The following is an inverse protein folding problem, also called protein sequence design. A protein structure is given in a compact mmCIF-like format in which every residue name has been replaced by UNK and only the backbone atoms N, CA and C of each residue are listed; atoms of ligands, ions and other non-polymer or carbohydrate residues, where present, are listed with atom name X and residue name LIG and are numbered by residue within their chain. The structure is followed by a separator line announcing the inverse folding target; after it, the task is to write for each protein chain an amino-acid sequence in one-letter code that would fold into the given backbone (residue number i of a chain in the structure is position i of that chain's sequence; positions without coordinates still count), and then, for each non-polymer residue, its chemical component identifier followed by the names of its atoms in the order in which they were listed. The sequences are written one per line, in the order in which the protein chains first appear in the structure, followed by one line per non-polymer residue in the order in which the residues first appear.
data_IF_661944601873
#
_entry.id   IF_661944601873
#
_cell.length_a   1.000
_cell.length_b   1.000
_cell.length_c   1.000
_cell.angle_alpha   90.00
_cell.angle_beta   90.00
_cell.angle_gamma   90.00
#
_symmetry.space_group_name_H-M   'P 1'
#
loop_
_entity.id
_entity.type
_entity.pdbx_description
1 polymer ?
#
# COMPACT_ATOMS: atom_id res chain seq x y z
N UNK A 1 25.71 -25.79 5.38
CA UNK A 1 24.47 -26.02 5.78
C UNK A 1 23.60 -24.63 5.69
N UNK A 2 22.64 -25.41 4.77
CA UNK A 2 21.72 -24.50 4.31
C UNK A 2 20.89 -24.41 5.49
N UNK A 3 20.70 -23.15 6.36
CA UNK A 3 19.73 -22.84 7.10
C UNK A 3 18.13 -22.92 6.34
N UNK A 4 17.19 -24.01 6.17
CA UNK A 4 15.97 -23.82 5.63
C UNK A 4 15.21 -25.04 6.98
N UNK A 5 14.73 -23.76 7.61
CA UNK A 5 13.90 -23.80 9.04
C UNK A 5 12.29 -24.53 8.39
N UNK A 6 12.25 -24.41 7.47
CA UNK A 6 10.91 -24.24 6.54
C UNK A 6 10.79 -26.02 5.86
N UNK A 7 12.41 -26.65 6.37
CA UNK A 7 12.14 -28.37 6.08
C UNK A 7 11.54 -28.97 6.35
N UNK A 8 11.04 -28.52 7.39
CA UNK A 8 10.59 -29.79 8.89
C UNK A 8 9.15 -29.31 8.34
N UNK A 9 8.34 -28.58 7.29
CA UNK A 9 7.14 -28.38 7.28
C UNK A 9 6.50 -29.47 6.70
N UNK A 10 5.13 -29.68 7.03
CA UNK A 10 3.66 -30.46 6.58
C UNK A 10 2.95 -29.83 5.80
N UNK A 11 2.57 -30.55 4.57
CA UNK A 11 0.93 -29.98 4.28
C UNK A 11 -0.12 -30.05 5.20
N UNK A 12 -1.07 -29.01 5.11
CA UNK A 12 -2.51 -28.90 5.23
C UNK A 12 -3.03 -29.99 5.45
N UNK A 13 -3.31 -30.69 6.36
CA UNK A 13 -4.41 -31.75 6.32
C UNK A 13 -5.75 -31.71 6.21
N UNK A 14 -6.70 -32.82 6.00
CA UNK A 14 -7.77 -32.51 6.09
C UNK A 14 -8.99 -32.75 7.49
N UNK A 15 -8.13 -32.86 8.19
CA UNK A 15 -8.37 -32.37 9.91
C UNK A 15 -7.84 -31.27 10.37
N UNK A 16 -7.10 -30.34 9.53
CA UNK A 16 -6.54 -29.37 9.66
C UNK A 16 -7.22 -27.79 9.59
N UNK A 17 -8.09 -27.39 10.92
CA UNK A 17 -9.12 -25.94 10.94
C UNK A 17 -7.99 -24.48 10.62
N UNK A 18 -9.02 -24.08 10.02
CA UNK A 18 -8.59 -23.14 8.86
C UNK A 18 -9.45 -21.89 9.21
N UNK A 19 -9.17 -20.87 9.67
CA UNK A 19 -9.71 -19.50 10.02
C UNK A 19 -9.08 -18.50 9.39
N UNK A 20 -10.25 -17.86 8.65
CA UNK A 20 -9.88 -16.45 8.05
C UNK A 20 -10.28 -15.20 8.24
N UNK A 21 -9.59 -14.34 8.35
CA UNK A 21 -10.24 -12.84 8.96
C UNK A 21 -9.93 -12.04 7.88
N UNK A 22 -10.94 -11.06 7.66
CA UNK A 22 -11.11 -9.77 6.90
C UNK A 22 -10.39 -8.83 7.26
N UNK A 23 -9.56 -7.83 6.05
CA UNK A 23 -9.01 -6.96 6.88
C UNK A 23 -8.75 -6.16 5.85
N UNK A 24 -8.78 -4.32 6.35
CA UNK A 24 -8.76 -3.52 5.22
C UNK A 24 -7.47 -2.54 5.42
N UNK A 25 -6.56 -2.81 4.64
CA UNK A 25 -5.24 -2.12 4.85
C UNK A 25 -4.68 -0.66 4.21
N UNK A 26 -5.63 -0.59 2.72
CA UNK A 26 -5.12 0.49 2.58
C UNK A 26 -6.71 0.67 1.65
N UNK A 27 -7.35 2.12 2.14
CA UNK A 27 -8.05 2.72 0.96
C UNK A 27 -8.21 4.68 0.36
N UNK A 28 -8.20 4.07 -0.57
CA UNK A 28 -8.15 5.74 -1.39
C UNK A 28 -9.75 6.25 -1.82
N UNK A 29 -9.35 7.41 -2.11
CA UNK A 29 -10.59 8.28 -2.77
C UNK A 29 -9.75 9.33 -3.58
N UNK A 30 -10.19 9.25 -4.87
CA UNK A 30 -9.50 10.41 -5.58
C UNK A 30 -10.51 11.14 -6.77
N UNK A 31 -10.65 12.14 -6.53
CA UNK A 31 -11.46 12.92 -7.35
C UNK A 31 -11.49 13.16 -8.79
N UNK A 32 -12.95 13.57 -9.04
CA UNK A 32 -12.68 13.77 -10.84
C UNK A 32 -12.24 15.22 -10.94
N UNK A 33 -11.33 15.55 -11.73
CA UNK A 33 -10.72 17.06 -12.30
C UNK A 33 -11.36 17.84 -11.63
N UNK A 34 -11.09 18.48 -11.04
CA UNK A 34 -12.07 20.28 -10.43
C UNK A 34 -12.82 19.54 -9.64
N UNK A 35 -12.83 18.62 -9.31
CA UNK A 35 -14.28 18.38 -8.26
C UNK A 35 -14.05 18.48 -6.48
N UNK A 36 -14.25 19.07 -5.31
CA UNK A 36 -14.26 19.02 -4.13
C UNK A 36 -15.11 16.94 -4.05
N UNK A 37 -14.50 16.99 -2.81
CA UNK A 37 -14.62 15.23 -2.55
C UNK A 37 -15.17 14.79 -0.94
N UNK A 38 -15.01 16.08 -0.75
CA UNK A 38 -15.76 16.00 1.12
C UNK A 38 -17.06 16.40 1.22
N UNK A 39 -17.43 15.51 1.99
CA UNK A 39 -19.05 16.04 2.28
C UNK A 39 -18.96 17.41 3.52
N UNK A 40 -20.15 18.01 3.89
CA UNK A 40 -19.94 19.20 4.72
C UNK A 40 -19.87 18.86 6.09
N UNK A 41 -21.35 17.71 6.24
CA UNK A 41 -21.55 16.50 7.55
C UNK A 41 -20.41 15.60 7.26
N UNK A 42 -19.90 15.45 8.61
CA UNK A 42 -19.00 14.68 9.66
C UNK A 42 -19.07 15.29 10.76
N UNK A 43 -17.79 14.33 11.23
CA UNK A 43 -17.00 14.30 12.58
C UNK A 43 -16.82 15.79 12.70
N UNK A 44 -17.84 16.64 13.88
CA UNK A 44 -17.65 18.18 14.33
C UNK A 44 -16.22 18.58 14.29
N UNK A 45 -15.25 17.54 15.25
CA UNK A 45 -14.02 18.18 15.39
C UNK A 45 -13.05 17.89 14.68
N UNK A 46 -12.90 17.15 13.58
CA UNK A 46 -12.31 16.72 12.66
C UNK A 46 -11.49 18.18 12.17
N UNK A 47 -10.17 18.00 12.08
CA UNK A 47 -9.57 19.13 11.58
C UNK A 47 -8.57 18.52 10.11
N UNK A 48 -7.94 19.36 9.71
CA UNK A 48 -7.35 19.24 8.21
C UNK A 48 -5.66 19.85 8.93
N UNK A 49 -4.69 19.38 8.97
CA UNK A 49 -3.72 20.01 8.64
C UNK A 49 -2.88 20.25 7.55
N UNK A 50 -2.98 21.29 7.13
CA UNK A 50 -2.39 21.93 5.91
C UNK A 50 -0.93 21.56 5.63
N UNK A 51 0.12 21.06 5.31
CA UNK A 51 1.83 20.96 5.65
C UNK A 51 2.69 21.63 4.34
N UNK A 52 2.44 23.55 4.11
CA UNK A 52 2.72 24.20 2.89
C UNK A 52 4.09 23.53 2.79
N UNK A 53 5.15 23.24 3.84
CA UNK A 53 6.82 23.00 3.93
C UNK A 53 7.12 21.65 3.08
N UNK A 54 6.13 20.98 3.53
CA UNK A 54 6.19 19.33 3.21
C UNK A 54 5.75 18.95 1.53
N UNK A 55 5.48 19.69 0.48
CA UNK A 55 4.70 19.79 -0.75
C UNK A 55 5.43 18.50 -1.65
N UNK A 56 6.67 18.50 -1.75
CA UNK A 56 7.69 17.78 -2.26
C UNK A 56 7.35 15.97 -1.28
N UNK A 57 6.53 16.15 -0.34
CA UNK A 57 6.10 14.53 0.39
C UNK A 57 5.97 13.57 -0.79
N UNK A 58 6.04 12.36 -0.50
CA UNK A 58 6.41 11.21 -1.32
C UNK A 58 5.04 10.26 -1.50
N UNK A 59 4.31 10.21 -2.29
CA UNK A 59 3.06 9.83 -2.62
C UNK A 59 3.37 7.92 -2.64
N UNK A 60 2.76 7.23 -1.29
CA UNK A 60 3.36 5.96 -0.85
C UNK A 60 2.11 5.23 -1.04
N UNK A 61 0.54 5.34 -2.37
CA UNK A 61 -0.32 4.54 -1.99
C UNK A 61 -0.06 3.96 -2.89
N UNK A 62 -0.75 2.33 -3.42
CA UNK A 62 -0.65 1.50 -3.96
C UNK A 62 -1.98 2.07 -5.64
N UNK A 63 -2.34 3.09 -5.18
CA UNK A 63 -3.04 3.54 -6.32
C UNK A 63 -2.61 4.07 -7.48
N UNK A 64 -1.44 4.19 -7.75
CA UNK A 64 -0.17 4.54 -8.94
C UNK A 64 -0.45 3.46 -9.96
N UNK A 65 -0.61 2.56 -9.75
CA UNK A 65 -1.11 1.45 -10.37
C UNK A 65 -2.23 0.84 -11.06
N UNK A 66 -2.87 1.74 -10.78
CA UNK A 66 -4.76 1.77 -11.39
C UNK A 66 -5.05 2.91 -12.41
N UNK A 67 -4.15 4.14 -11.71
CA UNK A 67 -4.07 5.33 -12.41
C UNK A 67 -4.08 5.18 -14.60
N UNK A 68 -4.31 5.90 -14.79
CA UNK A 68 -4.26 5.83 -16.64
C UNK A 68 -3.18 6.38 -17.05
N UNK A 69 -2.34 7.10 -16.14
CA UNK A 69 -1.13 8.16 -16.32
C UNK A 69 -0.33 8.09 -15.39
N UNK A 70 0.95 7.81 -15.51
CA UNK A 70 2.15 8.18 -14.91
C UNK A 70 2.05 9.59 -13.98
N UNK A 71 2.75 9.16 -12.54
CA UNK A 71 2.49 10.17 -11.54
C UNK A 71 3.53 10.83 -11.49
N UNK A 72 4.51 10.82 -12.21
CA UNK A 72 6.13 11.31 -12.10
C UNK A 72 6.10 12.90 -12.58
N UNK A 73 6.32 13.76 -11.47
CA UNK A 73 6.57 15.21 -11.86
C UNK A 73 5.14 15.70 -11.45
N UNK A 74 3.68 15.14 -11.07
CA UNK A 74 2.76 15.37 -10.79
C UNK A 74 2.05 15.73 -9.64
N UNK A 75 2.83 15.31 -8.54
CA UNK A 75 2.02 14.69 -6.69
C UNK A 75 2.48 16.71 -6.59
N UNK A 76 1.57 16.76 -5.49
CA UNK A 76 2.14 17.99 -4.52
C UNK A 76 1.09 17.87 -3.33
N UNK A 77 1.64 17.78 -1.72
CA UNK A 77 1.40 17.18 -0.40
C UNK A 77 0.80 18.38 -0.35
N UNK A 78 -0.02 17.86 0.20
CA UNK A 78 -1.72 19.32 0.75
C UNK A 78 -0.96 18.93 2.20
N UNK A 79 -1.37 17.75 2.68
CA UNK A 79 -1.50 17.47 4.40
C UNK A 79 -2.25 16.76 4.63
N UNK A 80 -2.45 16.48 6.07
CA UNK A 80 -3.30 15.41 6.57
C UNK A 80 -4.61 15.85 7.84
N UNK A 81 -5.48 14.81 7.30
CA UNK A 81 -6.87 14.78 8.66
C UNK A 81 -6.35 13.20 9.23
N UNK A 82 -6.09 13.48 10.42
CA UNK A 82 -6.17 11.94 10.69
C UNK A 82 -4.99 11.20 10.71
N UNK A 83 -5.44 10.62 10.01
CA UNK A 83 -4.63 9.33 9.59
C UNK A 83 -4.48 9.52 7.58
N UNK A 84 -5.63 10.22 7.21
CA UNK A 84 -5.29 10.40 5.96
C UNK A 84 -4.41 11.02 5.19
N UNK A 85 -3.98 10.69 4.59
CA UNK A 85 -3.16 11.62 3.65
C UNK A 85 -3.06 12.53 2.14
N UNK A 86 -3.33 13.85 2.28
CA UNK A 86 -4.16 14.44 1.41
C UNK A 86 -2.87 14.76 -0.02
N UNK A 87 -3.43 14.87 -0.98
CA UNK A 87 -2.56 15.53 -2.15
C UNK A 87 -3.03 15.75 -3.19
N UNK A 88 -2.72 16.86 -4.17
CA UNK A 88 -3.23 17.50 -5.26
C UNK A 88 -2.55 16.71 -6.16
N UNK A 89 -2.92 15.68 -7.41
CA UNK A 89 -1.99 15.13 -8.71
C UNK A 89 -2.75 15.95 -9.91
N UNK A 90 -1.83 16.25 -10.40
CA UNK A 90 -1.94 16.89 -11.64
C UNK A 90 -2.06 15.88 -12.86
N UNK A 91 -3.40 15.38 -13.33
CA UNK A 91 -4.30 14.60 -13.99
C UNK A 91 -4.07 15.38 -15.87
N UNK A 92 -3.39 14.53 -16.80
CA UNK A 92 -2.78 14.91 -17.83
C UNK A 92 -4.51 15.23 -18.52
N UNK A 93 -4.61 16.52 -19.27
CA UNK A 93 -6.16 16.79 -20.03
C UNK A 93 -6.25 15.77 -21.33
N UNK A 94 -4.94 15.51 -22.24
CA UNK A 94 -4.74 14.46 -22.78
C UNK A 94 -4.43 13.39 -22.19
N UNK A 95 -5.81 12.15 -22.77
CA UNK A 95 -5.05 10.93 -22.24
C UNK A 95 -4.05 10.40 -22.57
N UNK A 96 -3.36 9.95 -21.65
CA UNK A 96 -1.76 9.15 -21.81
C UNK A 96 -2.12 7.82 -22.10
N UNK A 97 -1.05 7.29 -23.41
CA UNK A 97 -1.01 6.21 -23.91
C UNK A 97 0.08 5.51 -22.80
N UNK A 98 -0.15 4.48 -22.12
CA UNK A 98 1.26 3.41 -21.53
C UNK A 98 1.65 2.53 -22.68
N UNK A 99 2.77 2.32 -22.14
CA UNK A 99 3.51 1.16 -23.57
C UNK A 99 2.81 0.09 -23.70
N UNK A 100 2.56 -0.53 -24.38
CA UNK A 100 2.39 -1.93 -24.91
C UNK A 100 2.61 -3.05 -23.99
N UNK A 101 4.03 -2.92 -23.55
CA UNK A 101 4.81 -4.05 -22.42
C UNK A 101 4.89 -3.50 -21.65
N UNK A 102 4.54 -4.90 -20.70
CA UNK A 102 4.35 -4.69 -19.72
C UNK A 102 4.88 -4.18 -18.30
N UNK A 103 6.55 -5.08 -18.92
CA UNK A 103 7.53 -4.63 -18.06
C UNK A 103 7.83 -3.15 -18.26
N UNK A 104 7.92 -2.28 -19.28
CA UNK A 104 8.35 -1.33 -19.26
C UNK A 104 6.73 -0.73 -18.64
N UNK A 105 6.21 -0.54 -18.53
CA UNK A 105 4.57 0.18 -18.18
C UNK A 105 5.10 0.25 -16.37
N UNK A 106 5.42 -1.53 -16.30
CA UNK A 106 5.55 -1.51 -14.61
C UNK A 106 7.66 -0.49 -14.29
N UNK A 107 8.26 -0.41 -15.12
CA UNK A 107 9.09 0.61 -14.77
C UNK A 107 9.25 1.81 -14.57
N UNK A 108 7.98 2.30 -15.53
CA UNK A 108 7.51 3.85 -15.33
C UNK A 108 6.72 4.12 -14.34
N UNK A 109 5.87 3.09 -13.84
CA UNK A 109 5.44 3.06 -12.80
C UNK A 109 6.29 3.28 -11.15
N UNK A 110 7.26 2.39 -11.16
CA UNK A 110 8.03 2.26 -9.93
C UNK A 110 8.65 3.61 -10.21
N UNK A 111 9.54 4.11 -10.94
CA UNK A 111 10.35 5.52 -11.22
C UNK A 111 9.40 6.46 -10.92
N UNK A 112 7.77 7.07 -11.62
CA UNK A 112 6.70 7.67 -10.86
C UNK A 112 6.63 7.80 -9.46
N UNK A 113 6.49 6.66 -9.02
CA UNK A 113 6.24 6.71 -7.88
C UNK A 113 7.41 7.23 -6.89
N UNK A 114 8.82 7.36 -7.82
CA UNK A 114 10.48 7.59 -6.94
C UNK A 114 9.89 9.26 -6.92
N UNK A 115 9.79 9.79 -7.99
CA UNK A 115 9.92 11.08 -8.91
C UNK A 115 8.30 11.89 -8.90
N UNK A 116 7.61 11.29 -7.67
CA UNK A 116 6.29 11.68 -8.09
C UNK A 116 5.66 13.21 -8.05
N UNK A 117 7.03 14.02 -6.77
CA UNK A 117 6.72 15.35 -6.52
C UNK A 117 7.03 16.20 -8.05
N UNK A 118 6.39 17.06 -8.15
CA UNK A 118 6.19 18.14 -9.16
C UNK A 118 7.89 19.38 -8.89
N UNK A 119 7.99 19.96 -10.11
CA UNK A 119 9.20 20.56 -10.13
C UNK A 119 9.19 21.65 -9.24
N UNK A 120 9.96 22.61 -8.87
CA UNK A 120 9.86 23.47 -7.26
C UNK A 120 9.22 24.81 -8.19
N UNK A 121 9.30 24.13 -9.68
CA UNK A 121 8.64 25.93 -10.11
C UNK A 121 7.42 25.79 -10.39
N UNK A 122 6.47 24.39 -10.44
CA UNK A 122 5.33 24.27 -10.40
C UNK A 122 4.50 24.32 -8.97
N UNK A 123 5.49 23.67 -8.06
CA UNK A 123 5.03 23.60 -6.45
C UNK A 123 5.32 25.43 -6.13
N UNK A 124 6.09 26.07 -6.42
CA UNK A 124 5.81 27.44 -6.68
C UNK A 124 4.71 28.60 -7.17
N UNK A 125 4.58 27.79 -7.90
CA UNK A 125 3.02 28.31 -9.03
C UNK A 125 1.84 28.16 -7.92
N UNK A 126 1.54 26.71 -8.02
CA UNK A 126 0.75 26.21 -7.29
C UNK A 126 0.68 26.85 -5.33
N UNK A 127 1.07 27.08 -4.98
CA UNK A 127 1.73 27.74 -3.59
C UNK A 127 0.65 29.10 -3.72
N UNK A 128 1.60 29.86 -4.62
CA UNK A 128 0.53 31.21 -4.84
C UNK A 128 -0.36 31.20 -4.97
N UNK A 129 -1.24 29.95 -6.38
CA UNK A 129 -2.72 29.99 -6.04
C UNK A 129 -2.98 29.78 -5.01
N UNK A 130 -2.59 28.66 -4.10
CA UNK A 130 -3.30 27.98 -2.96
C UNK A 130 -3.54 29.45 -1.75
N UNK A 131 -2.42 30.17 -1.51
CA UNK A 131 -2.38 31.79 -0.75
C UNK A 131 -3.61 32.33 -1.19
N UNK A 132 -3.43 32.69 -2.74
CA UNK A 132 -4.82 33.59 -3.09
C UNK A 132 -5.47 33.39 -2.98
N UNK A 133 -6.31 31.78 -3.26
CA UNK A 133 -7.91 31.60 -2.36
C UNK A 133 -7.79 31.51 -1.08
N UNK A 134 -6.45 31.00 -0.26
CA UNK A 134 -6.92 31.66 1.21
C UNK A 134 -6.99 33.00 1.61
N UNK A 135 -6.40 34.10 0.84
CA UNK A 135 -6.37 35.16 1.14
C UNK A 135 -7.85 35.40 0.57
N UNK A 136 -8.30 34.99 -0.30
CA UNK A 136 -9.63 36.33 -1.19
C UNK A 136 -10.97 35.69 -0.34
N UNK A 137 -11.06 35.01 0.74
CA UNK A 137 -12.21 34.33 1.16
C UNK A 137 -12.13 34.57 3.02
N UNK A 138 -12.46 35.88 3.37
CA UNK A 138 -12.92 35.66 4.52
C UNK A 138 -12.14 34.56 5.86
N UNK A 139 -13.22 33.61 5.63
CA UNK A 139 -13.73 32.10 6.30
C UNK A 139 -11.92 31.59 6.62
N UNK A 140 -11.30 31.52 5.39
CA UNK A 140 -10.16 30.84 4.65
C UNK A 140 -8.82 32.03 5.23
N UNK A 141 -8.91 33.52 5.24
CA UNK A 141 -7.89 34.41 5.55
C UNK A 141 -7.73 34.10 7.62
N UNK A 142 -8.64 33.96 8.10
CA UNK A 142 -8.04 33.31 9.28
C UNK A 142 -7.58 32.20 9.57
N UNK A 143 -7.49 31.67 8.94
CA UNK A 143 -6.92 30.39 9.12
C UNK A 143 -4.66 30.43 8.84
N UNK A 144 -4.55 32.01 8.57
CA UNK A 144 -3.46 32.56 8.84
C UNK A 144 -2.34 31.86 7.25
N UNK A 145 -3.03 31.91 6.39
CA UNK A 145 -2.05 31.27 4.79
C UNK A 145 -2.34 32.44 4.01
N UNK A 146 -1.24 33.19 4.31
CA UNK A 146 -0.81 34.92 3.79
C UNK A 146 0.59 34.49 2.59
N UNK A 147 0.26 35.69 1.98
CA UNK A 147 1.48 36.12 1.06
C UNK A 147 2.77 36.51 1.51
N UNK A 148 2.38 37.15 2.48
CA UNK A 148 3.50 37.52 3.90
C UNK A 148 4.29 36.70 4.26
N UNK A 149 3.51 35.42 4.70
CA UNK A 149 4.38 33.74 4.75
C UNK A 149 4.95 33.38 4.33
N UNK A 150 4.44 33.70 3.18
CA UNK A 150 5.48 32.92 1.28
C UNK A 150 6.60 33.68 1.41
N UNK A 151 6.42 35.21 1.52
CA UNK A 151 7.72 36.01 1.36
C UNK A 151 8.78 36.10 1.86
N UNK A 152 8.54 35.76 3.75
CA UNK A 152 9.57 35.82 4.88
C UNK A 152 10.67 35.17 4.27
N UNK A 153 10.72 34.06 3.77
CA UNK A 153 11.86 33.33 3.83
C UNK A 153 13.14 33.24 2.14
N UNK A 154 13.55 34.70 2.72
CA UNK A 154 14.62 35.05 1.73
C UNK A 154 15.32 33.75 1.27
N UNK A 155 15.50 32.68 1.15
CA UNK A 155 15.35 31.58 0.34
C UNK A 155 14.76 31.10 0.08
N UNK A 156 14.01 30.53 -0.98
CA UNK A 156 13.02 29.84 -1.21
C UNK A 156 13.50 28.33 -1.18
N UNK A 157 14.41 27.67 -0.75
CA UNK A 157 15.29 26.37 -0.64
C UNK A 157 13.90 25.82 0.24
N UNK A 158 13.18 26.53 1.17
CA UNK A 158 12.69 25.69 1.96
C UNK A 158 11.05 26.05 1.95
N UNK A 159 10.24 26.61 1.01
CA UNK A 159 8.92 26.41 0.24
C UNK A 159 8.02 26.03 1.76
N UNK A 160 7.53 27.46 2.41
CA UNK A 160 7.00 26.88 3.87
C UNK A 160 6.92 25.95 5.36
N UNK A 161 8.54 26.62 5.42
CA UNK A 161 9.53 25.57 6.21
C UNK A 161 8.66 25.82 7.71
N UNK A 162 8.09 24.75 8.24
CA UNK A 162 7.56 25.02 9.47
C UNK A 162 5.66 25.73 10.23
N UNK A 163 5.45 25.77 8.59
CA UNK A 163 3.64 26.25 8.81
C UNK A 163 3.07 25.67 8.30
N UNK A 164 2.89 24.92 9.51
CA UNK A 164 1.67 23.43 9.57
C UNK A 164 0.26 24.93 10.02
N UNK A 165 -0.91 24.76 9.22
CA UNK A 165 -1.99 25.53 9.29
C UNK A 165 -3.20 24.42 8.90
N UNK A 166 -3.88 25.01 10.47
CA UNK A 166 -5.27 23.64 10.64
C UNK A 166 -6.41 24.53 10.24
N UNK A 167 -7.25 23.74 9.53
CA UNK A 167 -8.79 24.48 8.98
C UNK A 167 -9.72 22.95 9.41
N UNK A 168 -10.58 24.04 10.05
CA UNK A 168 -11.88 23.14 10.33
C UNK A 168 -12.17 22.56 9.01
N UNK A 169 -13.23 21.46 9.31
CA UNK A 169 -13.64 20.37 7.86
C UNK A 169 -14.84 21.65 7.20
N UNK A 170 -15.50 23.01 7.33
CA UNK A 170 -16.23 23.49 6.82
C UNK A 170 -14.84 24.16 5.98
N UNK A 171 -13.76 25.08 6.75
CA UNK A 171 -13.14 25.27 5.87
C UNK A 171 -12.19 24.68 4.99
N UNK A 172 -12.12 23.05 5.15
CA UNK A 172 -11.41 22.34 3.90
C UNK A 172 -12.08 22.21 2.79
N UNK A 173 -13.47 22.07 2.76
CA UNK A 173 -14.29 21.98 1.95
C UNK A 173 -14.56 23.12 0.58
N UNK A 174 -14.51 24.32 1.71
CA UNK A 174 -14.83 25.74 1.28
C UNK A 174 -13.35 25.86 0.24
N UNK A 175 -12.44 25.74 0.89
CA UNK A 175 -10.79 25.52 0.14
C UNK A 175 -10.87 24.54 -1.34
N UNK A 176 -11.57 23.45 -1.24
CA UNK A 176 -11.92 22.44 -2.08
C UNK A 176 -12.69 23.25 -3.21
N UNK A 177 -13.72 23.81 -2.79
CA UNK A 177 -14.52 24.37 -3.85
C UNK A 177 -14.18 25.36 -4.17
N UNK A 178 -13.66 26.68 -3.47
CA UNK A 178 -12.72 27.90 -4.78
C UNK A 178 -11.62 27.10 -5.15
N UNK A 179 -10.84 26.24 -4.84
CA UNK A 179 -9.30 25.84 -5.52
C UNK A 179 -10.27 25.36 -6.93
N UNK A 180 -11.17 24.60 -6.84
CA UNK A 180 -12.09 23.88 -8.47
C UNK A 180 -12.69 25.16 -8.78
N UNK A 181 -13.12 26.08 -8.36
CA UNK A 181 -13.68 27.39 -9.41
C UNK A 181 -12.86 28.27 -9.72
N UNK A 182 -11.60 28.62 -9.27
CA UNK A 182 -10.86 29.97 -9.21
C UNK A 182 -9.47 29.17 -10.26
N UNK A 183 -8.86 28.10 -10.64
CA UNK A 183 -7.98 27.40 -11.47
C UNK A 183 -8.05 27.74 -12.59
N UNK A 184 -8.74 27.70 -13.49
CA UNK A 184 -9.01 28.10 -14.89
C UNK A 184 -8.48 29.53 -15.21
N UNK A 185 -9.37 30.67 -14.21
CA UNK A 185 -9.35 31.70 -14.16
C UNK A 185 -7.43 32.64 -13.67
N UNK A 186 -7.44 31.60 -12.74
CA UNK A 186 -5.61 31.52 -12.67
C UNK A 186 -4.67 31.65 -13.09
N UNK A 187 -4.91 30.60 -13.95
CA UNK A 187 -3.64 29.98 -14.32
C UNK A 187 -4.37 30.09 -16.18
N UNK A 188 -5.17 31.31 -16.30
CA UNK A 188 -6.05 31.40 -17.94
C UNK A 188 -5.05 32.03 -18.17
N UNK A 189 -3.68 32.86 -18.27
CA UNK A 189 -2.73 33.52 -18.87
C UNK A 189 -1.36 33.08 -19.07
N UNK A 190 -1.53 31.63 -18.49
CA UNK A 190 -0.12 30.94 -18.96
C UNK A 190 -0.72 30.93 -20.19
N UNK A 191 0.95 30.16 -20.80
CA UNK A 191 0.69 29.72 -22.28
C UNK A 191 0.24 28.36 -22.14
N UNK A 192 -0.34 27.68 -23.53
CA UNK A 192 -1.35 26.68 -23.81
C UNK A 192 -0.78 25.51 -23.07
N UNK A 193 0.61 25.24 -23.67
CA UNK A 193 1.55 23.74 -23.18
C UNK A 193 2.05 24.12 -22.08
N UNK A 194 1.83 25.44 -21.20
CA UNK A 194 2.24 25.18 -20.05
C UNK A 194 1.46 24.28 -19.09
N UNK A 195 2.26 23.44 -17.82
CA UNK A 195 1.87 22.47 -17.00
C UNK A 195 0.53 23.01 -16.44
N UNK A 196 0.58 23.78 -16.10
CA UNK A 196 -1.67 24.08 -15.86
C UNK A 196 -2.22 24.38 -16.56
N UNK A 197 -1.95 24.09 -17.95
CA UNK A 197 -2.94 24.22 -18.82
C UNK A 197 -3.01 22.72 -19.55
N UNK A 198 -2.31 21.93 -19.46
CA UNK A 198 -2.17 20.71 -19.57
C UNK A 198 -2.61 19.39 -18.94
N UNK A 199 -2.47 20.16 -17.62
CA UNK A 199 -3.14 18.95 -16.29
C UNK A 199 -4.12 19.77 -15.52
N UNK A 200 -4.89 19.15 -15.02
CA UNK A 200 -5.96 19.22 -14.01
C UNK A 200 -5.81 18.70 -13.15
N UNK A 201 -6.33 19.44 -11.84
CA UNK A 201 -5.45 18.81 -10.33
C UNK A 201 -7.05 17.93 -10.07
N UNK A 202 -6.98 16.98 -9.42
CA UNK A 202 -7.26 15.83 -8.53
C UNK A 202 -7.28 15.50 -7.59
N UNK A 203 -7.92 15.68 -5.92
CA UNK A 203 -8.04 15.41 -4.84
C UNK A 203 -7.72 14.17 -4.63
N UNK A 204 -6.84 13.83 -4.34
CA UNK A 204 -6.11 11.97 -3.71
C UNK A 204 -6.20 12.12 -2.20
N UNK A 205 -6.73 11.34 -1.59
CA UNK A 205 -6.82 11.20 -0.38
C UNK A 205 -6.89 9.64 0.12
N UNK A 206 -5.78 9.05 0.75
CA UNK A 206 -5.46 7.89 1.37
C UNK A 206 -5.08 7.92 2.74
N UNK A 207 -5.84 6.11 3.09
CA UNK A 207 -4.88 5.86 4.39
C UNK A 207 -4.26 4.39 3.86
N UNK A 208 -3.28 4.20 4.62
CA UNK A 208 -2.22 3.28 4.55
C UNK A 208 -2.25 2.79 6.25
N UNK A 209 -2.35 1.17 5.76
CA UNK A 209 -1.90 0.58 7.10
C UNK A 209 -3.21 0.29 8.19
N UNK A 210 -3.72 0.12 7.90
CA UNK A 210 -5.06 0.48 9.14
C UNK A 210 -5.60 -1.00 9.69
N UNK A 211 -4.96 -2.20 8.92
CA UNK A 211 -5.07 -3.37 9.30
C UNK A 211 -6.55 -3.27 10.28
N UNK A 212 -7.30 -2.49 9.93
CA UNK A 212 -8.91 -3.09 10.14
C UNK A 212 -9.96 -3.92 9.90
N UNK A 213 -10.26 -4.57 11.00
CA UNK A 213 -10.95 -5.74 10.90
C UNK A 213 -12.32 -5.81 9.91
N UNK A 214 -12.84 -6.27 9.08
CA UNK A 214 -14.03 -6.06 7.63
C UNK A 214 -14.60 -7.66 8.84
N UNK A 215 -15.89 -6.91 9.35
CA UNK A 215 -16.52 -7.85 10.11
C UNK A 215 -16.74 -8.87 11.27
N UNK A 216 -16.79 -8.21 12.42
CA UNK A 216 -17.17 -8.91 14.10
C UNK A 216 -18.31 -7.98 14.74
N UNK A 217 -18.89 -8.91 14.96
CA UNK A 217 -19.67 -8.29 16.28
C UNK A 217 -20.81 -7.15 16.24
N UNK A 218 -22.34 -7.76 15.69
CA UNK A 218 -23.61 -6.89 15.95
C UNK A 218 -23.69 -5.86 14.50
N UNK A 219 -23.09 -5.06 14.00
CA UNK A 219 -22.76 -4.44 12.92
C UNK A 219 -22.27 -5.43 12.08
N UNK A 220 -23.03 -5.41 10.52
CA UNK A 220 -21.94 -5.74 9.47
C UNK A 220 -20.59 -4.59 8.84
N UNK A 221 -19.32 -5.07 8.85
CA UNK A 221 -18.43 -3.95 8.98
C UNK A 221 -18.65 -3.38 7.68
N UNK A 222 -19.26 -4.01 6.71
CA UNK A 222 -19.18 -3.62 5.34
C UNK A 222 -20.55 -2.24 5.44
N UNK A 223 -21.39 -2.46 6.35
CA UNK A 223 -22.66 -1.28 6.38
C UNK A 223 -21.57 -0.16 7.09
N UNK A 224 -20.81 -0.35 8.66
CA UNK A 224 -20.22 0.65 8.89
C UNK A 224 -19.14 1.22 8.32
N UNK A 225 -18.74 0.57 6.96
CA UNK A 225 -17.21 1.34 6.24
C UNK A 225 -18.24 1.66 5.31
N UNK A 226 -19.45 2.12 4.70
CA UNK A 226 -20.34 2.27 3.40
C UNK A 226 -20.87 3.49 4.67
N UNK A 227 -21.47 3.62 5.49
CA UNK A 227 -21.71 4.43 6.52
C UNK A 227 -20.47 5.72 6.95
N UNK A 228 -19.50 5.36 7.01
CA UNK A 228 -18.25 6.31 7.33
C UNK A 228 -17.96 6.73 6.35
N UNK A 229 -17.58 6.08 4.95
CA UNK A 229 -17.03 6.85 3.84
C UNK A 229 -18.43 7.33 2.69
N UNK A 230 -19.48 7.28 3.55
CA UNK A 230 -20.64 7.82 2.75
C UNK A 230 -21.03 9.37 3.85
N UNK A 231 -20.68 8.94 5.06
CA UNK A 231 -20.57 10.35 5.51
C UNK A 231 -19.30 11.11 5.28
N UNK A 232 -18.11 10.78 4.72
CA UNK A 232 -16.88 11.45 4.39
C UNK A 232 -17.09 11.70 3.41
N UNK A 233 -17.18 11.22 2.13
CA UNK A 233 -16.70 11.55 0.67
C UNK A 233 -18.19 11.53 0.00
N UNK A 234 -18.37 12.92 -0.55
CA UNK A 234 -19.30 12.81 -1.97
C UNK A 234 -19.01 12.19 -3.18
N UNK A 235 -19.90 11.03 -3.42
CA UNK A 235 -19.30 9.87 -4.20
C UNK A 235 -19.58 11.11 -6.19
N UNK A 236 -20.51 12.10 -5.85
CA UNK A 236 -20.61 12.77 -7.26
C UNK A 236 -19.23 13.34 -7.53
N UNK A 237 -18.96 13.66 -6.85
CA UNK A 237 -17.31 14.49 -6.84
C UNK A 237 -15.78 13.13 -7.13
N UNK A 238 -16.34 11.70 -7.04
CA UNK A 238 -15.30 10.83 -7.03
C UNK A 238 -14.85 10.41 -8.42
N UNK A 239 -14.06 10.06 -8.77
CA UNK A 239 -13.31 9.30 -10.29
C UNK A 239 -12.92 7.73 -9.56
N UNK A 240 -12.55 7.67 -8.37
CA UNK A 240 -11.90 6.29 -8.49
C UNK A 240 -12.02 6.07 -6.92
N UNK A 241 -12.15 4.72 -6.72
CA UNK A 241 -11.68 4.08 -4.96
C UNK A 241 -10.81 3.15 -5.24
N UNK A 242 -9.21 3.22 -4.46
CA UNK A 242 -8.51 2.30 -4.21
C UNK A 242 -8.30 1.76 -3.45
N UNK A 243 -8.41 0.28 -2.94
CA UNK A 243 -8.74 -0.69 -1.73
C UNK A 243 -7.57 -1.45 -1.58
N UNK A 244 -6.91 -2.08 -0.37
CA UNK A 244 -6.67 -3.23 -0.35
C UNK A 244 -7.18 -3.63 0.19
N UNK A 245 -7.90 -5.28 0.37
CA UNK A 245 -8.67 -6.44 0.94
C UNK A 245 -7.43 -7.04 1.27
N UNK A 246 -6.97 -7.23 2.38
CA UNK A 246 -6.34 -8.71 3.03
C UNK A 246 -7.65 -9.45 3.38
N UNK A 247 -6.48 -10.68 3.34
CA UNK A 247 -7.37 -12.16 4.50
C UNK A 247 -6.16 -12.37 5.12
N UNK A 248 -6.53 -12.76 6.27
CA UNK A 248 -5.60 -12.98 7.34
C UNK A 248 -5.73 -14.58 7.55
N UNK A 249 -4.84 -15.75 7.32
CA UNK A 249 -5.47 -17.28 7.50
C UNK A 249 -4.43 -17.79 8.36
N UNK A 250 -5.16 -18.11 9.38
CA UNK A 250 -4.84 -18.87 10.32
C UNK A 250 -5.26 -20.67 10.40
N UNK A 251 -4.35 -20.99 11.01
CA UNK A 251 -4.39 -22.59 10.66
C UNK A 251 -4.31 -23.15 12.01
N UNK A 252 -5.04 -24.23 12.69
CA UNK A 252 -5.16 -25.16 13.84
C UNK A 252 -5.41 -26.66 13.62
N UNK A 253 -4.16 -27.40 14.22
CA UNK A 253 -4.51 -28.64 13.88
C UNK A 253 -5.37 -29.53 14.42
N UNK A 254 -6.19 -30.75 14.11
CA UNK A 254 -6.57 -31.58 14.87
C UNK A 254 -7.05 -30.80 16.70
N UNK A 255 -5.71 -31.10 17.57
CA UNK A 255 -5.68 -30.76 18.29
C UNK A 255 -5.74 -29.51 19.07
N UNK A 256 -6.40 -28.53 18.00
CA UNK A 256 -5.87 -27.00 18.24
C UNK A 256 -4.80 -26.35 18.32
N UNK A 257 -4.13 -26.87 18.20
CA UNK A 257 -2.64 -26.01 17.87
C UNK A 257 -2.23 -25.37 16.84
N UNK A 258 -1.85 -23.85 17.31
CA UNK A 258 -1.96 -23.02 16.14
C UNK A 258 -0.40 -23.74 15.14
N UNK A 259 -0.51 -23.25 14.09
CA UNK A 259 0.43 -23.94 12.97
C UNK A 259 0.69 -22.68 12.23
N UNK A 260 2.22 -22.71 12.32
CA UNK A 260 2.76 -21.66 11.16
C UNK A 260 2.45 -21.78 9.72
N UNK A 261 1.96 -20.88 9.09
CA UNK A 261 1.91 -20.90 7.34
C UNK A 261 2.89 -20.21 6.58
N UNK A 262 3.22 -20.62 5.77
CA UNK A 262 4.13 -20.56 4.91
C UNK A 262 4.11 -20.23 3.66
N UNK A 263 4.80 -19.39 2.43
CA UNK A 263 4.56 -19.79 1.14
C UNK A 263 5.82 -20.67 0.56
N UNK A 264 5.61 -21.55 0.45
CA UNK A 264 7.04 -22.64 -0.32
C UNK A 264 7.27 -21.96 -1.86
N UNK A 265 8.30 -21.59 -1.92
CA UNK A 265 8.90 -21.28 -3.30
C UNK A 265 8.60 -22.42 -4.53
N UNK A 266 8.90 -23.71 -4.40
CA UNK A 266 8.59 -24.50 -5.28
C UNK A 266 6.81 -24.31 -5.70
N UNK A 267 6.25 -24.44 -5.18
CA UNK A 267 4.75 -24.63 -5.16
C UNK A 267 4.15 -23.47 -5.72
N UNK A 268 4.80 -22.19 -4.90
CA UNK A 268 4.06 -21.32 -6.03
C UNK A 268 4.65 -21.08 -7.20
N UNK A 269 5.30 -21.77 -7.75
CA UNK A 269 5.95 -21.66 -9.31
C UNK A 269 4.87 -22.41 -10.47
N UNK A 270 4.14 -23.08 -9.32
CA UNK A 270 2.96 -23.79 -10.42
C UNK A 270 1.95 -22.81 -10.66
N UNK A 271 1.49 -21.66 -9.32
CA UNK A 271 0.56 -21.39 -9.05
C UNK A 271 0.34 -20.11 -9.93
N UNK A 272 1.74 -19.25 -10.05
CA UNK A 272 1.67 -18.35 -11.13
C UNK A 272 2.45 -18.49 -12.57
N UNK A 273 2.34 -19.05 -13.29
CA UNK A 273 3.10 -19.93 -14.27
C UNK A 273 3.42 -19.17 -15.50
N UNK A 274 3.71 -17.24 -15.11
CA UNK A 274 4.19 -16.55 -15.70
C UNK A 274 5.18 -16.21 -15.15
N UNK A 275 6.75 -16.36 -15.05
CA UNK A 275 7.23 -15.24 -14.60
C UNK A 275 7.84 -14.23 -14.43
N UNK A 276 7.17 -13.80 -15.27
CA UNK A 276 7.12 -12.26 -15.68
C UNK A 276 5.79 -11.43 -14.44
N UNK A 277 4.98 -11.94 -13.86
CA UNK A 277 3.96 -11.60 -13.49
C UNK A 277 4.29 -11.49 -11.87
N UNK A 278 5.53 -12.11 -11.75
CA UNK A 278 5.83 -12.41 -10.20
C UNK A 278 7.21 -12.21 -9.78
N UNK A 279 7.45 -11.60 -8.39
CA UNK A 279 8.81 -11.59 -7.51
C UNK A 279 8.31 -12.44 -6.29
N UNK A 280 9.65 -13.35 -6.02
CA UNK A 280 9.75 -13.99 -4.93
C UNK A 280 10.79 -13.51 -3.93
N UNK A 281 10.58 -12.92 -2.82
CA UNK A 281 11.11 -12.73 -1.53
C UNK A 281 11.12 -13.53 -0.39
N UNK A 282 12.51 -14.38 -0.40
CA UNK A 282 12.60 -15.24 0.45
C UNK A 282 12.32 -14.32 1.92
N UNK A 283 12.11 -14.98 2.56
CA UNK A 283 11.78 -14.81 3.98
C UNK A 283 12.80 -15.31 5.22
N UNK A 284 13.76 -14.39 6.08
CA UNK A 284 14.73 -14.51 6.20
C UNK A 284 15.71 -15.01 5.45
N UNK A 285 16.59 -15.89 6.00
CA UNK A 285 17.82 -16.65 5.40
C UNK A 285 17.46 -18.18 4.76
N UNK A 286 16.08 -18.13 4.55
CA UNK A 286 15.30 -19.47 3.87
C UNK A 286 15.44 -19.62 2.66
N UNK A 287 15.67 -20.08 1.34
CA UNK A 287 15.52 -19.90 0.57
C UNK A 287 14.55 -20.77 -0.53
N UNK A 288 13.88 -21.38 0.51
CA UNK A 288 12.55 -22.09 0.26
C UNK A 288 11.33 -21.78 0.52
N UNK A 289 11.13 -20.33 1.50
CA UNK A 289 9.91 -20.00 1.79
C UNK A 289 10.30 -18.66 1.51
N UNK A 290 9.24 -17.68 1.42
CA UNK A 290 9.40 -16.40 1.37
C UNK A 290 7.73 -16.01 0.76
N UNK A 291 7.70 -14.59 0.19
CA UNK A 291 6.69 -13.83 0.47
C UNK A 291 6.74 -13.49 -1.39
N UNK A 292 5.08 -13.37 -1.89
CA UNK A 292 5.26 -13.17 -3.21
C UNK A 292 4.09 -12.36 -3.63
N UNK A 293 4.95 -11.20 -4.37
CA UNK A 293 4.26 -10.22 -5.13
C UNK A 293 3.86 -10.41 -6.49
N UNK A 294 2.71 -10.01 -7.17
CA UNK A 294 2.44 -10.46 -8.65
C UNK A 294 1.24 -9.29 -8.83
N UNK A 295 1.75 -9.21 -10.22
CA UNK A 295 0.17 -8.94 -10.96
C UNK A 295 -1.02 -9.02 -11.11
N UNK A 296 -1.06 -10.60 -11.27
CA UNK A 296 -1.93 -11.34 -11.43
C UNK A 296 -1.98 -11.95 -10.26
N UNK A 297 -3.32 -12.17 -9.52
CA UNK A 297 -3.80 -13.27 -8.73
C UNK A 297 -3.02 -14.90 -8.93
N UNK A 298 -3.01 -15.52 -7.71
CA UNK A 298 -2.87 -16.91 -8.09
C UNK A 298 -4.27 -17.70 -9.11
N UNK A 299 -3.36 -18.58 -9.63
CA UNK A 299 -4.71 -19.57 -10.72
C UNK A 299 -5.41 -20.51 -10.09
N UNK A 300 -4.91 -21.13 -9.23
CA UNK A 300 -5.59 -22.06 -8.53
C UNK A 300 -7.00 -21.42 -7.96
N UNK A 301 -7.28 -20.04 -7.14
CA UNK A 301 -7.63 -20.29 -6.21
C UNK A 301 -8.61 -18.52 -6.11
N UNK A 302 -7.90 -17.55 -6.74
CA UNK A 302 -8.26 -16.38 -7.29
C UNK A 302 -8.92 -16.10 -8.53
N UNK A 303 -8.29 -16.22 -9.22
CA UNK A 303 -8.29 -15.99 -10.93
C UNK A 303 -9.81 -16.32 -10.91
N UNK A 304 -10.31 -16.94 -10.85
CA UNK A 304 -11.86 -17.45 -11.38
C UNK A 304 -12.44 -16.84 -10.39
N UNK A 305 -12.46 -16.32 -9.31
CA UNK A 305 -13.15 -15.59 -8.42
C UNK A 305 -13.47 -14.37 -8.54
N UNK A 306 -12.01 -13.87 -8.66
CA UNK A 306 -11.74 -12.08 -9.39
C UNK A 306 -12.48 -11.94 -10.89
N UNK A 307 -11.92 -12.82 -11.84
CA UNK A 307 -12.93 -12.89 -12.78
C UNK A 307 -13.93 -12.54 -13.29
N UNK A 308 -14.63 -13.33 -12.08
CA UNK A 308 -16.40 -13.97 -12.07
C UNK A 308 -16.76 -12.53 -11.40
N UNK A 309 -16.13 -11.41 -10.12
CA UNK A 309 -16.51 -10.66 -9.99
C UNK A 309 -15.89 -9.13 -10.83
N UNK A 310 -15.45 -9.65 -11.57
CA UNK A 310 -15.30 -8.24 -12.85
C UNK A 310 -16.06 -8.39 -14.00
N UNK A 311 -16.12 -9.59 -14.61
CA UNK A 311 -17.45 -9.80 -15.89
C UNK A 311 -18.77 -9.72 -15.16
N UNK A 312 -19.21 -10.00 -13.94
CA UNK A 312 -20.38 -9.98 -13.02
C UNK A 312 -20.54 -8.23 -12.61
N UNK A 313 -20.17 -7.63 -12.24
CA UNK A 313 -19.60 -5.92 -11.96
C UNK A 313 -19.87 -5.18 -13.61
N UNK A 314 -19.05 -5.82 -14.38
CA UNK A 314 -19.40 -5.21 -15.85
C UNK A 314 -20.52 -5.35 -16.47
N UNK A 315 -21.09 -6.94 -16.38
CA UNK A 315 -22.57 -7.42 -16.80
C UNK A 315 -23.84 -6.36 -16.26
N UNK A 316 -23.77 -6.09 -15.06
CA UNK A 316 -24.25 -4.99 -14.45
C UNK A 316 -23.93 -3.61 -14.65
N UNK A 317 -23.14 -3.32 -15.30
CA UNK A 317 -22.73 -1.94 -15.80
C UNK A 317 -22.40 -1.81 -17.05
N UNK A 318 -23.95 -2.57 -17.87
CA UNK A 318 -23.52 -2.03 -19.69
C UNK A 318 -22.78 -2.71 -20.29
N UNK A 319 -21.83 -3.26 -20.32
CA UNK A 319 -20.62 -3.98 -20.32
C UNK A 319 -19.15 -3.19 -20.11
N UNK A 320 -19.58 -1.85 -18.95
CA UNK A 320 -18.31 -1.23 -18.66
C UNK A 320 -17.53 -1.96 -17.29
N UNK A 321 -16.25 -1.50 -17.88
CA UNK A 321 -15.27 -2.15 -16.53
C UNK A 321 -15.57 -1.46 -15.20
N UNK A 322 -16.01 -1.56 -14.71
CA UNK A 322 -16.32 -0.74 -13.31
C UNK A 322 -15.35 -1.79 -12.33
N UNK A 323 -14.93 -2.15 -11.78
CA UNK A 323 -13.76 -2.95 -11.03
C UNK A 323 -13.00 -3.73 -11.65
N UNK A 324 -11.11 -2.94 -11.23
CA UNK A 324 -10.55 -3.47 -11.89
C UNK A 324 -8.90 -4.06 -10.15
N UNK A 325 -9.00 -5.20 -11.11
CA UNK A 325 -7.77 -5.91 -9.99
C UNK A 325 -6.39 -5.09 -10.28
N UNK A 326 -5.61 -5.11 -9.11
CA UNK A 326 -4.29 -4.38 -9.16
C UNK A 326 -3.40 -5.65 -8.45
N UNK A 327 -2.11 -5.28 -8.31
CA UNK A 327 -0.80 -6.07 -7.68
C UNK A 327 -1.47 -7.40 -6.55
N UNK A 328 -0.87 -7.71 -6.23
CA UNK A 328 -1.49 -9.06 -5.38
C UNK A 328 -0.55 -9.97 -4.35
N UNK A 329 -0.39 -9.72 -3.15
CA UNK A 329 0.95 -9.97 -2.47
C UNK A 329 -0.02 -11.46 -1.35
N UNK A 330 1.20 -12.28 -1.33
CA UNK A 330 0.88 -13.32 -0.78
C UNK A 330 1.72 -13.50 0.72
N UNK A 331 1.81 -13.20 1.89
CA UNK A 331 3.30 -12.69 2.80
C UNK A 331 2.61 -13.50 4.25
N UNK A 332 3.82 -14.57 4.85
CA UNK A 332 3.72 -14.76 5.91
C UNK A 332 4.14 -13.93 7.18
N UNK A 333 3.06 -13.42 7.99
CA UNK A 333 2.96 -12.08 9.14
C UNK A 333 4.29 -12.30 9.99
N UNK A 334 5.24 -13.60 9.84
CA UNK A 334 6.53 -13.21 10.21
C UNK A 334 7.72 -12.05 9.70
N UNK A 335 6.90 -11.94 8.00
CA UNK A 335 7.99 -11.01 7.84
C UNK A 335 7.97 -9.50 8.37
N UNK A 336 7.40 -8.98 9.57
CA UNK A 336 7.52 -8.42 10.36
C UNK A 336 8.37 -8.31 11.19
N UNK A 337 8.55 -9.42 11.55
CA UNK A 337 9.48 -9.84 13.25
C UNK A 337 10.73 -10.27 12.81
N UNK A 338 11.05 -10.88 11.53
CA UNK A 338 11.98 -11.40 10.70
C UNK A 338 12.86 -10.17 9.96
N UNK A 339 12.57 -9.53 9.91
CA UNK A 339 13.61 -8.59 9.20
C UNK A 339 14.73 -8.31 9.52
N UNK A 340 15.98 -8.58 7.81
CA UNK A 340 17.41 -8.14 8.40
C UNK A 340 17.85 -6.65 8.15
N UNK A 341 18.41 -6.37 9.12
CA UNK A 341 18.83 -4.66 8.46
C UNK A 341 20.44 -4.42 7.63
N UNK A 342 20.36 -3.96 7.10
CA UNK A 342 21.55 -3.50 6.51
C UNK A 342 23.13 -4.11 6.88
N UNK A 343 22.68 -3.51 8.28
CA UNK A 343 24.02 -4.46 8.84
C UNK A 343 24.33 -5.70 8.83
N UNK A 344 23.44 -6.66 8.49
CA UNK A 344 22.79 -7.99 8.72
C UNK A 344 23.61 -9.13 7.18
N UNK A 345 23.49 -7.95 6.41
CA UNK A 345 23.75 -8.19 5.17
C UNK A 345 25.38 -7.44 4.67
N UNK A 346 25.61 -5.98 5.45
CA UNK A 346 26.64 -5.87 5.06
C UNK A 346 28.17 -6.49 5.34
N UNK A 347 28.40 -7.08 7.19
CA UNK A 347 29.71 -6.78 6.91
C UNK A 347 29.96 -8.21 7.32
N UNK A 348 29.13 -9.54 7.27
CA UNK A 348 29.43 -10.70 7.95
C UNK A 348 28.85 -12.30 7.21
N UNK A 349 29.12 -12.14 6.02
CA UNK A 349 29.21 -12.75 4.52
C UNK A 349 30.56 -13.49 4.82
N UNK A 350 31.36 -13.21 5.09
CA UNK A 350 32.86 -12.64 4.76
C UNK A 350 33.58 -13.86 5.90
N UNK A 351 32.72 -13.17 7.59
CA UNK A 351 33.55 -14.04 8.58
C UNK A 351 32.68 -15.35 9.05
N UNK A 352 31.15 -15.17 8.46
CA UNK A 352 30.31 -16.25 7.83
C UNK A 352 31.12 -17.79 7.26
N UNK A 353 31.47 -17.24 6.20
CA UNK A 353 32.40 -18.14 5.63
C UNK A 353 33.95 -18.58 5.80
N UNK A 354 35.00 -17.37 6.74
CA UNK A 354 35.52 -17.90 7.24
C UNK A 354 35.88 -18.35 8.57
N UNK A 355 34.44 -18.70 9.19
CA UNK A 355 34.29 -19.68 10.02
C UNK A 355 34.54 -21.05 9.63
N UNK A 356 34.21 -21.47 8.96
CA UNK A 356 34.04 -22.79 8.23
C UNK A 356 35.28 -22.88 7.25
N UNK A 357 36.10 -21.99 6.73
CA UNK A 357 37.02 -21.74 5.54
C UNK A 357 38.74 -22.10 6.56
N UNK A 358 38.72 -21.07 7.20
CA UNK A 358 39.72 -21.30 8.15
C UNK A 358 40.19 -22.05 8.93
N UNK A 359 40.85 -22.67 9.01
CA UNK A 359 41.32 -23.96 9.92
C UNK A 359 42.39 -23.10 10.93
N UNK A 360 42.04 -23.71 12.09
CA UNK A 360 42.90 -23.11 13.44
C UNK A 360 44.73 -23.28 13.47
N UNK A 361 44.82 -24.33 12.53
CA UNK A 361 46.23 -24.21 12.39
C UNK A 361 47.13 -22.92 11.25
N UNK A 362 46.07 -22.55 10.57
CA UNK A 362 46.67 -21.63 9.41
C UNK A 362 46.20 -19.97 10.43
N UNK A 363 46.48 -20.11 11.74
CA UNK A 363 46.14 -18.76 12.80
C UNK A 363 47.52 -18.06 13.40
N UNK A 364 48.31 -17.80 12.34
CA UNK A 364 49.86 -18.02 12.68
C UNK A 364 50.39 -16.62 14.05
N UNK A 365 49.27 -15.88 14.10
CA UNK A 365 49.60 -15.02 15.05
C UNK A 365 48.51 -14.20 16.18
N UNK A 366 48.91 -14.12 17.11
CA UNK A 366 47.92 -13.42 17.89
C UNK A 366 46.82 -12.74 18.02
N UNK A 367 46.85 -11.47 16.67
CA UNK A 367 45.98 -10.85 16.06
C UNK A 367 45.31 -11.57 15.57
N UNK A 368 45.54 -12.62 14.61
CA UNK A 368 44.60 -13.45 13.88
C UNK A 368 44.21 -14.32 14.77
N UNK A 369 44.55 -14.42 16.18
CA UNK A 369 43.88 -15.84 16.85
C UNK A 369 42.56 -14.99 17.74
N UNK A 370 42.93 -13.84 17.98
CA UNK A 370 41.34 -12.70 18.12
C UNK A 370 40.64 -13.13 17.46
N UNK A 371 41.33 -12.78 16.20
CA UNK A 371 40.23 -12.66 15.08
C UNK A 371 39.18 -13.88 14.36
N UNK A 372 39.76 -14.62 14.70
CA UNK A 372 39.65 -16.01 14.47
C UNK A 372 38.40 -16.61 15.99
N UNK A 373 38.55 -16.18 17.05
CA UNK A 373 37.56 -16.17 18.35
C UNK A 373 36.57 -15.40 17.90
N UNK A 374 36.58 -14.28 17.56
CA UNK A 374 35.58 -13.49 17.17
C UNK A 374 34.78 -14.25 16.03
N UNK A 375 35.50 -14.60 14.99
CA UNK A 375 34.91 -15.49 13.75
C UNK A 375 33.97 -16.57 14.22
N UNK A 376 35.11 -17.38 15.61
CA UNK A 376 34.15 -18.67 16.44
C UNK A 376 33.35 -18.27 16.52
N UNK A 377 32.48 -17.10 17.21
CA UNK A 377 31.17 -16.68 17.77
C UNK A 377 29.98 -17.15 17.03
N UNK A 378 30.48 -16.58 15.78
CA UNK A 378 29.41 -17.02 14.66
C UNK A 378 29.49 -18.67 14.58
N UNK A 379 29.96 -19.66 14.79
CA UNK A 379 29.75 -21.00 14.91
C UNK A 379 29.51 -21.46 15.86
N UNK A 380 29.98 -21.40 17.27
CA UNK A 380 29.85 -21.60 18.71
C UNK A 380 28.13 -22.42 18.67
N UNK A 381 27.89 -23.38 18.90
CA UNK A 381 26.26 -23.88 19.02
C UNK A 381 25.66 -23.54 20.45
N UNK A 382 26.83 -23.04 21.60
CA UNK A 382 26.17 -23.31 22.75
C UNK A 382 25.47 -22.39 23.66
N UNK A 383 25.35 -21.37 22.70
CA UNK A 383 24.38 -20.13 22.71
C UNK A 383 23.19 -19.57 21.77
N UNK A 384 22.29 -20.47 21.92
CA UNK A 384 20.95 -20.74 20.71
C UNK A 384 20.26 -19.00 21.03
N UNK A 385 20.47 -18.13 22.41
CA UNK A 385 19.83 -16.62 22.33
C UNK A 385 20.50 -16.23 22.61
N UNK A 386 21.79 -16.22 21.37
CA UNK A 386 22.80 -14.82 21.37
C UNK A 386 21.89 -13.79 20.09
N UNK A 387 21.47 -13.43 20.13
CA UNK A 387 20.87 -12.55 19.41
C UNK A 387 22.04 -11.05 18.72
N UNK A 388 23.19 -10.89 18.86
CA UNK A 388 24.28 -10.64 17.98
C UNK A 388 24.53 -11.82 16.79
N UNK A 389 24.74 -12.47 16.54
CA UNK A 389 24.09 -13.99 15.77
C UNK A 389 22.99 -13.49 14.41
N UNK A 390 23.05 -12.96 13.64
CA UNK A 390 21.95 -12.74 12.71
C UNK A 390 21.10 -13.79 12.62
N UNK A 391 21.47 -15.08 12.27
CA UNK A 391 20.74 -16.59 12.01
C UNK A 391 20.05 -16.48 13.59
N UNK A 392 20.77 -16.81 14.52
CA UNK A 392 20.23 -17.10 15.89
C UNK A 392 19.27 -16.28 16.24
N UNK A 393 19.40 -14.72 16.32
CA UNK A 393 18.26 -13.84 16.52
C UNK A 393 17.14 -14.07 15.59
N UNK A 394 17.15 -14.78 14.47
CA UNK A 394 16.08 -14.72 13.26
C UNK A 394 15.20 -15.97 13.87
N UNK A 395 16.07 -16.90 14.48
CA UNK A 395 15.53 -18.24 14.92
C UNK A 395 14.83 -17.53 16.38
N UNK A 396 15.11 -17.21 16.91
CA UNK A 396 14.96 -16.05 18.18
C UNK A 396 13.67 -15.60 18.13
N UNK A 397 13.70 -14.50 17.22
CA UNK A 397 12.35 -13.98 16.50
C UNK A 397 10.81 -14.97 16.06
N UNK A 398 11.60 -15.43 15.25
CA UNK A 398 10.67 -16.87 14.67
C UNK A 398 9.74 -17.40 16.32
N UNK A 399 10.74 -17.77 17.00
CA UNK A 399 10.45 -18.86 17.96
C UNK A 399 9.11 -17.71 18.95
N UNK A 400 9.38 -16.40 19.26
CA UNK A 400 8.49 -15.35 19.91
C UNK A 400 6.96 -15.29 18.73
N UNK A 401 7.42 -15.15 17.64
CA UNK A 401 6.39 -14.75 16.62
C UNK A 401 5.71 -15.84 16.95
N UNK A 402 6.09 -17.08 16.87
CA UNK A 402 4.94 -18.58 17.21
C UNK A 402 4.15 -18.72 18.38
N UNK A 403 5.11 -18.17 19.52
CA UNK A 403 4.33 -18.17 21.20
C UNK A 403 2.97 -17.20 20.67
N UNK A 404 3.34 -16.07 20.15
CA UNK A 404 2.62 -14.38 20.00
C UNK A 404 1.34 -14.97 19.08
N UNK A 405 1.03 -16.04 18.42
CA UNK A 405 0.67 -17.01 16.87
C UNK A 405 0.24 -15.77 16.22
N UNK A 406 1.60 -14.90 15.69
CA UNK A 406 1.81 -13.69 14.91
C UNK A 406 2.38 -14.34 13.60
N UNK A 407 2.61 -15.21 12.74
CA UNK A 407 3.02 -16.26 12.18
C UNK A 407 1.84 -16.25 11.15
N UNK A 408 0.49 -15.93 10.91
CA UNK A 408 -0.04 -16.66 9.91
C UNK A 408 -0.28 -15.96 7.91
N UNK A 409 -0.57 -16.80 7.54
CA UNK A 409 -0.85 -16.31 6.08
C UNK A 409 -1.00 -14.94 5.95
N UNK A 410 -1.26 -14.04 5.21
CA UNK A 410 -2.01 -12.98 4.16
C UNK A 410 -1.70 -13.25 3.06
N UNK A 411 -2.84 -12.82 2.70
CA UNK A 411 -2.97 -12.27 1.18
C UNK A 411 -3.83 -11.10 1.30
N UNK A 412 -3.45 -10.24 0.15
CA UNK A 412 -3.55 -8.81 -0.14
C UNK A 412 -3.55 -8.24 -1.53
N UNK A 413 -5.19 -7.86 -1.49
CA UNK A 413 -6.02 -7.92 -2.99
C UNK A 413 -5.93 -6.22 -3.24
N UNK A 414 -5.26 -5.87 -4.02
CA UNK A 414 -5.53 -4.50 -4.86
C UNK A 414 -6.94 -4.32 -5.52
N UNK A 415 -7.76 -3.39 -5.22
CA UNK A 415 -8.76 -3.48 -6.06
C UNK A 415 -8.90 -1.58 -6.37
N UNK A 416 -9.50 -1.29 -7.78
CA UNK A 416 -10.24 -0.14 -8.05
C UNK A 416 -11.63 -0.16 -8.48
N UNK A 417 -12.13 0.40 -7.89
CA UNK A 417 -13.72 1.01 -8.74
C UNK A 417 -13.58 2.08 -9.02
N UNK A 418 -13.99 2.40 -10.95
CA UNK A 418 -13.90 3.18 -11.36
C UNK A 418 -15.38 3.71 -11.34
N UNK A 419 -16.03 4.67 -10.52
CA UNK A 419 -16.85 5.11 -10.05
C UNK A 419 -17.34 5.93 -11.39
N UNK A 420 -16.72 6.81 -12.18
CA UNK A 420 -16.96 7.07 -13.60
C UNK A 420 -17.91 6.37 -14.69
N UNK A 421 -17.23 4.87 -14.56
CA UNK A 421 -17.54 3.76 -15.80
C UNK A 421 -19.11 3.43 -15.00
N UNK A 422 -19.00 3.75 -14.40
CA UNK A 422 -20.47 2.73 -13.36
C UNK A 422 -21.97 3.96 -13.60
N UNK A 423 -22.90 2.81 -13.69
CA UNK A 423 -23.87 3.35 -14.06
C UNK A 423 -25.00 4.21 -12.82
N UNK A 424 -25.46 5.12 -12.84
CA UNK A 424 -26.18 5.74 -11.80
C UNK A 424 -26.04 5.37 -10.22
N UNK A 425 -26.79 4.03 -10.61
CA UNK A 425 -27.71 3.57 -9.48
C UNK A 425 -26.45 2.34 -8.67
N UNK A 426 -25.44 2.36 -9.81
CA UNK A 426 -24.13 1.84 -8.99
C UNK A 426 -22.95 2.78 -8.65
N UNK A 427 -22.92 3.82 -8.97
CA UNK A 427 -22.28 4.79 -8.32
C UNK A 427 -21.94 5.48 -6.67
N UNK A 428 -21.88 4.13 -5.81
CA UNK A 428 -22.03 4.76 -4.68
C UNK A 428 -21.13 3.39 -4.02
N UNK A 429 -20.67 3.51 -2.52
CA UNK A 429 -19.75 2.53 -1.94
C UNK A 429 -20.46 1.31 -1.27
N UNK A 430 -21.53 1.07 -1.06
CA UNK A 430 -22.44 -0.06 -0.56
C UNK A 430 -22.09 -0.95 -2.22
N UNK A 431 -22.76 -0.65 -3.43
CA UNK A 431 -22.48 -1.44 -4.48
C UNK A 431 -20.63 -2.01 -4.46
N UNK A 432 -19.97 -0.87 -4.34
CA UNK A 432 -18.07 -1.62 -4.42
C UNK A 432 -18.08 -2.55 -3.38
N UNK A 433 -18.65 -2.15 -1.97
CA UNK A 433 -18.30 -3.53 -0.80
C UNK A 433 -18.90 -4.49 -0.78
N UNK A 434 -20.06 -4.26 -1.30
CA UNK A 434 -21.19 -5.37 -1.30
C UNK A 434 -20.36 -6.56 -2.40
N UNK A 435 -20.26 -6.37 -4.06
CA UNK A 435 -19.80 -7.09 -5.54
C UNK A 435 -18.45 -7.12 -4.78
N UNK A 436 -17.69 -6.40 -4.04
CA UNK A 436 -15.99 -6.75 -3.96
C UNK A 436 -15.55 -7.62 -3.19
N UNK A 437 -16.34 -6.90 -2.04
CA UNK A 437 -15.89 -7.77 -0.13
C UNK A 437 -17.23 -9.04 -0.08
N UNK A 438 -17.87 -8.46 -0.34
CA UNK A 438 -19.16 -9.64 -0.31
C UNK A 438 -18.97 -11.15 -0.54
N UNK A 439 -18.18 -10.87 -2.04
CA UNK A 439 -18.59 -11.81 -3.02
C UNK A 439 -17.92 -12.24 -2.73
N UNK A 440 -16.07 -11.74 -1.85
CA UNK A 440 -14.99 -13.02 -2.40
C UNK A 440 -15.41 -13.24 -0.60
N UNK A 441 -15.83 -12.77 0.40
CA UNK A 441 -16.24 -13.32 1.70
C UNK A 441 -17.12 -14.26 1.36
N UNK A 442 -18.09 -14.42 0.80
CA UNK A 442 -19.08 -15.67 0.53
C UNK A 442 -18.21 -16.30 -0.21
N UNK A 443 -17.56 -16.77 -1.30
CA UNK A 443 -16.72 -17.59 -2.05
C UNK A 443 -15.60 -18.22 -1.05
N UNK A 444 -15.24 -17.30 -0.03
CA UNK A 444 -14.37 -18.50 0.93
C UNK A 444 -15.29 -19.05 2.00
N UNK A 445 -16.26 -18.07 2.60
CA UNK A 445 -17.37 -19.30 3.79
C UNK A 445 -17.90 -20.45 2.63
N UNK A 446 -18.38 -20.26 1.86
CA UNK A 446 -18.95 -21.16 0.91
C UNK A 446 -18.12 -22.58 0.30
N UNK A 447 -17.06 -22.35 0.01
CA UNK A 447 -15.80 -23.01 0.19
C UNK A 447 -15.55 -24.16 1.08
N UNK A 448 -15.97 -23.50 2.14
CA UNK A 448 -15.44 -23.69 3.16
C UNK A 448 -13.60 -23.25 3.61
N UNK A 449 -13.12 -23.16 4.51
CA UNK A 449 -11.47 -22.67 4.50
C UNK A 449 -10.66 -24.18 4.03
N UNK A 450 -11.44 -25.61 3.77
CA UNK A 450 -10.84 -26.61 3.01
C UNK A 450 -10.54 -26.40 1.74
N UNK A 451 -10.45 -26.02 1.03
CA UNK A 451 -10.44 -25.46 -0.26
C UNK A 451 -8.79 -24.79 -0.58
N UNK A 452 -8.69 -23.46 0.14
CA UNK A 452 -7.26 -23.30 0.28
C UNK A 452 -6.02 -23.85 0.37
N UNK A 453 -6.66 -24.78 0.42
CA UNK A 453 -5.16 -25.96 0.78
C UNK A 453 -4.69 -26.73 -0.49
N UNK A 454 -5.37 -26.82 -1.67
CA UNK A 454 -4.88 -27.39 -2.64
C UNK A 454 -5.09 -27.50 -3.93
N UNK A 455 -4.39 -26.97 -5.26
CA UNK A 455 -4.66 -26.87 -6.67
C UNK A 455 -4.77 -28.27 -6.64
N UNK A 456 -5.85 -28.82 -7.02
CA UNK A 456 -6.32 -29.80 -7.31
C UNK A 456 -5.84 -30.01 -8.66
N UNK A 457 -4.28 -30.58 -8.93
CA UNK A 457 -3.89 -31.40 -9.89
C UNK A 457 -4.58 -32.77 -10.13
N UNK A 458 -5.41 -32.55 -11.23
CA UNK A 458 -6.11 -33.77 -12.03
C UNK A 458 -4.93 -33.79 -13.10
#
# INVERSE_FOLDING_TARGET
MYFDWAALGRELQMDDHVEVGFRLDYFAIISKPLMPIQIERGPLFETMSVHLGSWSKRYRASTPYLLPFPIEGRAFYLGSSNRLQWFLIMKPVFGYVWPSDKAEKQKLIRQGVTKCAMSRDNARKLLQYIVSICESHTELAKAGVDRRALEAQAEWKNLGVDRQVDLSRAQWLLFQELFCQCYHEHFGSLNEDHFFRTHEPTFHVYDYGQDLPVGNATISFDDHLVEQLSAEFNMNGVEMVGTALALNVGVTDRHGHHLSSLVDFRRSVAEFPQISSRTFFPLGFSPRVGNVQSTEPSVSLFTDLLSGIIEQTKAENSGNEVVRAGPFQIYSMLKQSIRPTTADLLVRRGYYTASWSVDEGMVATQKHRKRYQQVQVYTNPANPNDDVVPIRREASRIRRAQESQNDNLRFEFNFAFLVSNAQQEHANFAYFIERVFGSIRHAINARGAKHISCGSGG
#
